data_IF_097868374926
#
_entry.id   IF_097868374926
#
_cell.length_a   1.000
_cell.length_b   1.000
_cell.length_c   1.000
_cell.angle_alpha   90.00
_cell.angle_beta   90.00
_cell.angle_gamma   90.00
#
_symmetry.space_group_name_H-M   'P 1'
#
loop_
_entity.id
_entity.type
_entity.pdbx_description
1 polymer ?
#
# COMPACT_ATOMS: atom_id res chain seq x y z
N UNK A 1 6.59 34.06 -30.57
CA UNK A 1 6.50 32.56 -29.58
C UNK A 1 4.95 32.12 -30.08
N UNK A 2 4.56 31.36 -30.74
CA UNK A 2 3.01 30.96 -31.18
C UNK A 2 3.03 29.68 -30.40
N UNK A 3 2.00 29.70 -29.65
CA UNK A 3 2.21 28.65 -28.17
C UNK A 3 0.87 28.24 -28.88
N UNK A 4 1.13 26.79 -29.55
CA UNK A 4 0.55 26.14 -30.42
C UNK A 4 -0.48 25.64 -29.48
N UNK A 5 -2.03 25.90 -29.62
CA UNK A 5 -3.26 25.38 -28.36
C UNK A 5 -3.25 23.73 -28.44
N UNK A 6 -2.64 23.18 -27.51
CA UNK A 6 -2.91 21.49 -27.67
C UNK A 6 -4.01 20.51 -28.18
N UNK A 7 -4.24 19.77 -28.96
CA UNK A 7 -5.05 19.34 -30.00
C UNK A 7 -6.11 18.31 -28.85
N UNK A 8 -7.35 18.15 -29.02
CA UNK A 8 -8.09 17.58 -28.17
C UNK A 8 -7.89 16.06 -27.75
N UNK A 9 -6.92 15.61 -28.26
CA UNK A 9 -6.50 14.29 -28.24
C UNK A 9 -5.77 14.32 -27.23
N UNK A 10 -4.76 15.61 -27.36
CA UNK A 10 -3.93 15.81 -26.13
C UNK A 10 -3.97 16.02 -24.89
N UNK A 11 -5.08 16.77 -24.88
CA UNK A 11 -5.53 17.26 -23.41
C UNK A 11 -6.34 15.92 -22.91
N UNK A 12 -7.41 14.94 -23.77
CA UNK A 12 -7.61 13.59 -22.87
C UNK A 12 -6.90 12.93 -22.63
N UNK A 13 -5.52 12.66 -23.56
CA UNK A 13 -4.59 11.55 -22.97
C UNK A 13 -3.81 12.25 -21.75
N UNK A 14 -3.73 13.59 -21.62
CA UNK A 14 -3.36 14.06 -20.63
C UNK A 14 -4.09 13.96 -18.89
N UNK A 15 -5.28 14.63 -19.45
CA UNK A 15 -6.64 14.19 -18.55
C UNK A 15 -6.61 12.44 -17.78
N UNK A 16 -6.40 11.76 -18.72
CA UNK A 16 -6.53 10.02 -18.73
C UNK A 16 -5.48 9.62 -17.83
N UNK A 17 -4.12 10.26 -18.07
CA UNK A 17 -3.00 10.56 -17.07
C UNK A 17 -3.33 10.87 -15.64
N UNK A 18 -3.61 11.57 -15.29
CA UNK A 18 -3.94 12.33 -14.07
C UNK A 18 -5.11 11.91 -13.47
N UNK A 19 -5.89 11.11 -14.06
CA UNK A 19 -7.28 10.10 -13.30
C UNK A 19 -6.69 9.17 -13.29
N UNK A 20 -5.39 8.24 -13.71
CA UNK A 20 -4.78 7.39 -13.33
C UNK A 20 -3.71 7.05 -12.31
N UNK A 21 -3.40 8.07 -11.83
CA UNK A 21 -2.30 8.71 -11.33
C UNK A 21 -3.55 9.27 -9.73
N UNK A 22 -4.21 9.55 -9.87
CA UNK A 22 -5.37 9.94 -8.54
C UNK A 22 -5.90 8.64 -8.52
N UNK A 23 -6.41 7.55 -9.52
CA UNK A 23 -7.30 6.10 -9.09
C UNK A 23 -5.81 5.17 -8.52
N UNK A 24 -4.53 5.31 -9.06
CA UNK A 24 -3.57 4.83 -7.88
C UNK A 24 -3.29 5.41 -6.51
N UNK A 25 -3.24 6.61 -6.13
CA UNK A 25 -3.67 6.95 -4.85
C UNK A 25 -4.28 6.67 -4.20
N UNK A 26 -5.45 6.75 -4.82
CA UNK A 26 -6.98 6.31 -4.06
C UNK A 26 -6.46 4.52 -3.55
N UNK A 27 -6.04 4.03 -4.75
CA UNK A 27 -6.07 2.42 -4.29
C UNK A 27 -5.10 2.36 -2.85
N UNK A 28 -3.73 3.00 -2.90
CA UNK A 28 -3.16 3.41 -1.97
C UNK A 28 -3.33 3.52 -0.64
N UNK A 29 -4.28 4.20 -0.86
CA UNK A 29 -5.30 4.70 0.61
C UNK A 29 -5.99 3.75 0.74
N UNK A 30 -6.66 2.85 0.23
CA UNK A 30 -7.64 1.86 0.38
C UNK A 30 -6.56 0.66 0.94
N UNK A 31 -5.30 0.62 0.89
CA UNK A 31 -4.46 -0.52 1.16
C UNK A 31 -4.44 0.16 2.90
N UNK A 32 -4.20 1.40 3.04
CA UNK A 32 -3.67 1.46 4.50
C UNK A 32 -4.83 1.41 5.10
N UNK A 33 -5.78 2.30 4.80
CA UNK A 33 -7.40 1.90 5.62
C UNK A 33 -7.54 0.18 5.74
N UNK A 34 -7.08 -0.28 4.85
CA UNK A 34 -7.73 -1.82 5.18
C UNK A 34 -6.74 -2.00 6.02
N UNK A 35 -5.33 -1.85 6.09
CA UNK A 35 -4.38 -2.41 6.97
C UNK A 35 -4.83 -1.93 8.55
N UNK A 36 -5.09 -0.70 8.41
CA UNK A 36 -5.63 -0.18 9.98
C UNK A 36 -6.70 -0.62 10.60
N UNK A 37 -7.72 -0.79 9.24
CA UNK A 37 -8.84 -1.35 9.98
C UNK A 37 -8.81 -3.54 10.46
N UNK A 38 -7.71 -3.41 11.55
CA UNK A 38 -7.56 -4.64 11.83
C UNK A 38 -6.86 -5.37 11.17
N UNK A 39 -5.85 -5.03 9.81
CA UNK A 39 -5.68 -5.68 8.52
C UNK A 39 -6.83 -6.70 7.83
N UNK A 40 -8.06 -5.81 7.75
CA UNK A 40 -9.15 -6.52 7.36
C UNK A 40 -8.88 -7.47 5.65
N UNK A 41 -8.59 -8.89 5.71
CA UNK A 41 -8.30 -9.89 4.53
C UNK A 41 -8.96 -9.42 3.68
N UNK A 42 -10.65 -9.21 3.84
CA UNK A 42 -11.52 -8.96 2.72
C UNK A 42 -11.36 -7.66 1.96
N UNK A 43 -10.74 -6.56 2.86
CA UNK A 43 -10.66 -5.06 1.86
C UNK A 43 -9.14 -5.08 1.08
N UNK A 44 -8.38 -6.05 1.65
CA UNK A 44 -7.03 -5.79 1.30
C UNK A 44 -6.75 -6.53 0.35
N UNK A 45 -7.84 -7.98 0.24
CA UNK A 45 -7.78 -8.84 -0.87
C UNK A 45 -8.00 -8.22 -2.14
N UNK A 46 -9.43 -7.66 -2.18
CA UNK A 46 -9.69 -6.79 -3.32
C UNK A 46 -9.19 -6.16 -3.99
N UNK A 47 -7.76 -5.45 -3.91
CA UNK A 47 -7.38 -4.20 -3.90
C UNK A 47 -5.70 -5.48 -4.78
N UNK A 48 -5.72 -6.52 -5.21
CA UNK A 48 -4.74 -7.28 -5.32
C UNK A 48 -5.03 -8.08 -6.91
N UNK A 49 -4.77 -8.45 -8.43
CA UNK A 49 -4.78 -8.93 -8.71
C UNK A 49 -4.46 -10.96 -8.21
N UNK A 50 -5.43 -11.74 -9.41
CA UNK A 50 -5.16 -12.83 -8.72
C UNK A 50 -3.84 -13.62 -8.18
N UNK A 51 -2.92 -13.10 -9.62
CA UNK A 51 -1.60 -13.76 -9.59
C UNK A 51 -0.37 -12.54 -8.77
N UNK A 52 -1.14 -11.53 -8.18
CA UNK A 52 -0.11 -11.03 -7.78
C UNK A 52 0.96 -10.96 -6.45
N UNK A 53 1.78 -10.05 -5.87
CA UNK A 53 2.42 -10.81 -5.13
C UNK A 53 3.07 -9.61 -3.93
N UNK A 54 2.41 -9.68 -2.97
CA UNK A 54 3.07 -9.07 -1.45
C UNK A 54 4.12 -9.88 -0.91
N UNK A 55 5.02 -8.60 -0.90
CA UNK A 55 6.46 -8.69 0.52
C UNK A 55 6.72 -8.09 1.01
N UNK A 56 6.76 -8.02 2.43
CA UNK A 56 7.97 -7.06 3.16
C UNK A 56 9.04 -7.61 3.74
N UNK A 57 10.16 -7.06 3.98
CA UNK A 57 11.40 -7.32 4.66
C UNK A 57 11.14 -7.70 6.08
N UNK A 58 11.58 -8.70 6.41
CA UNK A 58 11.64 -9.23 7.84
C UNK A 58 10.30 -10.45 7.92
N UNK A 59 9.10 -10.18 6.80
CA UNK A 59 7.94 -11.00 7.12
C UNK A 59 7.92 -12.55 6.21
N UNK A 60 8.49 -11.76 4.72
CA UNK A 60 7.97 -12.82 3.84
C UNK A 60 7.51 -12.67 2.61
N UNK A 61 7.30 -13.78 1.70
CA UNK A 61 6.69 -13.28 0.35
C UNK A 61 5.59 -14.24 -0.05
N UNK A 62 4.41 -13.80 -0.31
CA UNK A 62 3.03 -14.24 -0.26
C UNK A 62 2.77 -13.72 -2.07
N UNK A 63 2.69 -14.72 -3.28
CA UNK A 63 2.27 -15.35 -4.12
C UNK A 63 0.81 -15.70 -4.71
N UNK A 64 -0.16 -14.84 -4.84
CA UNK A 64 -1.12 -15.05 -5.42
C UNK A 64 -1.95 -14.56 -4.16
N UNK A 65 -3.69 -13.99 -4.89
CA UNK A 65 -4.43 -13.13 -3.94
C UNK A 65 -4.83 -14.17 -2.61
N UNK A 66 -4.69 -15.01 -2.77
CA UNK A 66 -5.17 -16.39 -1.71
C UNK A 66 -4.12 -16.32 -0.74
N UNK A 67 -3.08 -16.26 -0.93
CA UNK A 67 -1.84 -16.47 0.02
C UNK A 67 -1.82 -15.02 0.77
N UNK A 68 -2.22 -13.90 -0.06
CA UNK A 68 -1.70 -12.80 0.47
C UNK A 68 -3.31 -12.62 1.60
N UNK A 69 -4.21 -12.54 1.15
CA UNK A 69 -5.50 -13.04 2.23
C UNK A 69 -5.04 -13.67 3.50
N UNK A 70 -4.56 -14.57 2.91
CA UNK A 70 -4.18 -15.84 4.17
C UNK A 70 -3.64 -15.34 5.36
N UNK A 71 -2.39 -14.73 4.49
CA UNK A 71 -1.60 -14.11 5.47
C UNK A 71 -2.11 -12.93 6.60
N UNK A 72 -3.35 -11.88 5.67
CA UNK A 72 -3.33 -10.91 6.99
C UNK A 72 -4.34 -11.25 7.66
N UNK A 73 -5.15 -12.61 7.14
CA UNK A 73 -6.43 -13.27 7.62
C UNK A 73 -5.42 -14.03 9.28
N UNK A 74 -4.35 -14.61 9.01
CA UNK A 74 -3.49 -14.98 10.01
C UNK A 74 -2.60 -13.77 11.03
N UNK A 75 -2.40 -12.82 10.39
CA UNK A 75 -2.08 -11.33 11.10
C UNK A 75 -3.10 -10.95 12.28
N UNK A 76 -3.78 -11.01 11.53
CA UNK A 76 -5.29 -10.64 12.49
C UNK A 76 -6.12 -11.37 13.82
N UNK A 77 -5.98 -12.74 13.62
CA UNK A 77 -6.16 -13.42 14.28
C UNK A 77 -5.14 -13.78 15.48
N UNK A 78 -3.69 -13.19 15.42
CA UNK A 78 -2.90 -13.55 16.48
C UNK A 78 -3.54 -12.22 17.46
N UNK A 79 -4.57 -11.10 17.53
CA UNK A 79 -4.57 -10.37 18.12
C UNK A 79 -3.75 -8.96 18.71
N UNK A 80 -2.36 -9.31 17.90
CA UNK A 80 -1.02 -8.78 18.50
C UNK A 80 -1.20 -6.87 18.12
N UNK A 81 -1.62 -6.70 16.94
CA UNK A 81 -1.97 -4.98 16.49
C UNK A 81 -3.16 -4.80 17.09
N UNK A 82 -2.98 -3.54 17.98
CA UNK A 82 -4.13 -2.94 18.80
C UNK A 82 -5.02 -2.11 17.77
N UNK A 83 -3.99 -1.62 17.26
CA UNK A 83 -4.14 -0.20 16.30
C UNK A 83 -3.14 0.23 15.62
N UNK A 84 -3.15 0.69 14.28
CA UNK A 84 -2.39 1.12 13.02
C UNK A 84 -2.54 2.35 12.87
N UNK A 85 -1.68 2.78 12.06
CA UNK A 85 -2.11 4.30 11.08
C UNK A 85 -0.56 3.97 10.22
N UNK A 86 -0.98 3.87 8.99
CA UNK A 86 -0.02 3.93 7.89
C UNK A 86 -0.23 5.03 7.02
N UNK A 87 0.77 5.80 7.12
CA UNK A 87 0.60 6.63 5.98
C UNK A 87 1.91 6.87 4.92
N UNK A 88 1.41 6.43 3.51
CA UNK A 88 1.89 6.24 1.88
C UNK A 88 2.06 7.87 2.08
N UNK A 89 3.44 8.06 1.40
CA UNK A 89 3.65 9.53 1.47
C UNK A 89 4.56 9.50 0.38
N UNK A 90 4.62 11.15 -0.59
CA UNK A 90 6.10 11.53 -1.44
C UNK A 90 6.00 10.69 -2.50
N UNK A 91 4.47 10.36 -2.94
CA UNK A 91 4.24 9.02 -4.15
C UNK A 91 5.32 9.64 -5.67
N UNK A 92 6.00 8.81 -6.01
CA UNK A 92 6.30 8.66 -7.86
C UNK A 92 5.87 7.94 -8.36
N UNK A 93 5.02 8.05 -9.46
CA UNK A 93 4.17 6.97 -10.09
C UNK A 93 3.95 7.49 -11.62
N UNK A 94 5.13 6.20 -11.93
CA UNK A 94 5.41 6.32 -13.53
C UNK A 94 4.08 5.26 -14.05
N UNK A 95 3.20 5.87 -15.62
CA UNK A 95 2.28 4.58 -16.12
C UNK A 95 2.91 5.11 -17.22
N UNK A 96 2.73 3.71 -17.73
CA UNK A 96 2.64 3.41 -19.36
C UNK A 96 1.93 2.08 -19.51
N UNK A 97 0.80 3.27 -20.09
CA UNK A 97 -0.19 1.81 -20.55
C UNK A 97 -1.37 1.79 -19.50
N UNK A 98 -0.89 0.36 -19.54
CA UNK A 98 -2.27 -0.48 -18.42
C UNK A 98 -1.19 -0.71 -17.56
N UNK A 99 -0.19 -0.49 -17.62
CA UNK A 99 0.80 -0.67 -15.89
C UNK A 99 1.09 0.55 -15.74
N UNK A 100 1.56 0.71 -14.43
CA UNK A 100 2.63 1.23 -13.60
C UNK A 100 3.26 1.33 -12.55
N UNK A 101 4.38 1.82 -12.58
CA UNK A 101 5.22 1.71 -11.43
C UNK A 101 5.27 2.73 -9.92
N UNK A 102 4.80 2.61 -8.81
CA UNK A 102 5.24 3.24 -7.87
C UNK A 102 5.76 3.28 -6.63
N UNK A 103 6.38 4.52 -6.05
CA UNK A 103 7.53 4.62 -4.70
C UNK A 103 6.98 5.18 -3.70
N UNK A 104 6.83 5.01 -2.81
CA UNK A 104 6.06 5.53 -1.48
C UNK A 104 7.24 5.80 -0.15
N UNK A 105 7.29 6.53 0.55
CA UNK A 105 7.34 6.24 1.80
C UNK A 105 6.59 5.86 2.65
N UNK A 106 7.16 5.33 3.23
CA UNK A 106 6.18 4.66 4.97
C UNK A 106 6.40 5.34 6.02
N UNK A 107 5.53 5.98 6.84
CA UNK A 107 5.26 5.97 8.54
C UNK A 107 4.51 5.30 8.60
N UNK A 108 4.84 4.11 9.89
CA UNK A 108 3.61 3.34 9.90
C UNK A 108 3.51 3.48 11.62
N UNK A 109 2.81 4.08 12.33
CA UNK A 109 2.29 4.17 14.21
C UNK A 109 1.62 2.57 14.41
N UNK A 110 2.09 2.26 15.38
CA UNK A 110 1.56 0.92 15.98
C UNK A 110 1.35 0.55 17.57
N UNK A 111 0.53 0.19 17.82
CA UNK A 111 0.27 -0.57 19.58
C UNK A 111 0.21 -1.44 19.24
N UNK A 112 1.16 -2.52 19.48
CA UNK A 112 0.65 -4.24 19.98
C UNK A 112 1.32 -4.48 21.40
N UNK A 113 0.21 -5.73 21.24
CA UNK A 113 0.22 -6.78 22.98
C UNK A 113 1.63 -6.77 22.99
N UNK A 114 2.24 -7.22 23.78
CA UNK A 114 3.83 -7.68 23.75
C UNK A 114 3.83 -8.71 25.09
N UNK A 115 4.52 -9.91 24.98
CA UNK A 115 4.69 -11.16 25.88
C UNK A 115 4.73 -10.53 27.48
N UNK A 116 4.24 -10.64 28.27
CA UNK A 116 4.40 -10.22 29.61
C UNK A 116 4.41 -8.63 30.24
N UNK A 117 3.62 -7.73 29.08
CA UNK A 117 3.94 -6.23 29.75
C UNK A 117 2.89 -6.04 28.88
N UNK A 118 2.67 -4.16 29.76
CA UNK A 118 1.70 -3.61 29.06
C UNK A 118 2.23 -3.34 27.70
N UNK A 119 0.85 -2.85 26.89
CA UNK A 119 1.19 -2.81 25.37
C UNK A 119 1.90 -1.70 24.87
N UNK A 120 2.69 -1.68 23.90
CA UNK A 120 4.03 -1.36 23.49
C UNK A 120 3.50 -0.17 22.01
N UNK A 121 4.31 1.17 22.04
CA UNK A 121 4.07 1.86 21.03
C UNK A 121 5.17 1.37 20.60
N UNK A 122 4.89 1.25 18.63
CA UNK A 122 6.28 1.31 17.99
C UNK A 122 5.56 2.16 16.52
N UNK A 123 6.74 2.96 15.87
CA UNK A 123 7.30 3.10 14.80
C UNK A 123 8.01 2.54 14.18
N UNK A 124 7.54 2.61 12.47
CA UNK A 124 8.36 2.03 11.65
C UNK A 124 8.63 3.02 10.42
N UNK A 125 9.44 3.03 9.79
CA UNK A 125 10.55 3.89 8.73
C UNK A 125 10.59 3.02 7.61
N UNK A 126 10.14 3.36 6.39
CA UNK A 126 10.63 2.60 5.30
C UNK A 126 10.08 2.63 4.25
N UNK A 127 9.59 2.22 3.24
CA UNK A 127 9.08 2.81 1.97
C UNK A 127 8.65 1.36 0.93
N UNK A 128 7.67 1.72 -0.17
CA UNK A 128 7.38 1.00 -1.06
C UNK A 128 7.88 1.09 -2.19
N UNK A 129 7.80 -0.40 -2.97
CA UNK A 129 8.00 -0.51 -4.81
C UNK A 129 6.85 -1.24 -4.57
N UNK A 130 6.42 -0.74 -6.30
CA UNK A 130 5.14 -1.11 -6.16
C UNK A 130 4.72 -1.68 -8.03
N UNK A 131 4.30 -2.22 -8.08
CA UNK A 131 3.92 -2.23 -9.38
C UNK A 131 1.98 -2.48 -9.64
N UNK A 132 1.35 -2.24 -10.72
CA UNK A 132 0.03 -1.89 -10.63
C UNK A 132 -0.08 -2.36 -12.40
N UNK A 133 -1.04 -3.07 -12.28
CA UNK A 133 -2.11 -3.17 -13.74
C UNK A 133 -3.58 -2.97 -13.85
N UNK A 134 -3.69 -2.29 -14.53
CA UNK A 134 -5.03 -2.13 -15.24
C UNK A 134 -6.09 -2.98 -16.06
N UNK A 135 -6.83 -3.59 -15.11
CA UNK A 135 -7.73 -4.37 -16.12
C UNK A 135 -9.40 -4.30 -15.88
N UNK A 136 -9.91 -4.00 -16.93
CA UNK A 136 -11.13 -3.65 -16.90
C UNK A 136 -11.45 -2.27 -16.36
N UNK A 137 -10.68 -1.43 -16.70
CA UNK A 137 -10.60 0.13 -16.33
C UNK A 137 -10.24 0.50 -14.77
N UNK A 138 -10.10 -0.67 -13.87
CA UNK A 138 -9.74 -0.75 -12.64
C UNK A 138 -7.58 -1.07 -12.79
N UNK A 139 -7.25 0.07 -11.84
CA UNK A 139 -6.19 -0.43 -11.25
C UNK A 139 -6.19 -1.35 -10.17
N UNK A 140 -5.09 -2.39 -9.78
CA UNK A 140 -4.93 -3.23 -8.75
C UNK A 140 -3.37 -3.41 -8.52
N UNK A 141 -2.97 -3.42 -7.63
CA UNK A 141 -1.60 -4.29 -7.13
C UNK A 141 -1.04 -5.17 -7.89
N UNK A 142 -0.40 -5.31 -8.81
CA UNK A 142 0.23 -6.52 -9.32
C UNK A 142 1.43 -7.33 -8.84
N UNK A 143 1.93 -6.01 -7.45
CA UNK A 143 3.17 -6.48 -7.06
C UNK A 143 3.49 -5.44 -5.54
N UNK A 144 3.63 -5.39 -4.51
CA UNK A 144 3.59 -4.37 -3.53
C UNK A 144 5.28 -4.92 -2.33
N UNK A 145 5.98 -4.69 -2.81
CA UNK A 145 7.00 -4.17 -1.67
C UNK A 145 7.27 -4.01 -0.97
N UNK A 146 7.67 -3.81 0.30
CA UNK A 146 7.70 -2.96 1.66
C UNK A 146 8.81 -3.66 2.25
N UNK A 147 9.55 -2.29 2.44
CA UNK A 147 11.24 -2.52 2.88
C UNK A 147 11.06 -1.32 4.56
N UNK A 148 11.18 -2.43 5.67
CA UNK A 148 11.42 -1.81 6.62
C UNK A 148 13.05 -1.02 7.16
N UNK A 149 13.34 0.02 6.95
CA UNK A 149 14.79 0.57 7.17
C UNK A 149 14.51 1.01 8.74
N UNK A 150 13.90 1.28 9.22
CA UNK A 150 13.59 1.34 11.10
C UNK A 150 12.58 0.63 11.59
N UNK A 151 12.54 0.15 12.85
CA UNK A 151 11.37 -0.62 13.54
C UNK A 151 12.01 -0.20 14.89
N UNK A 152 11.07 1.18 15.98
CA UNK A 152 11.60 1.27 17.69
C UNK A 152 10.16 1.41 17.85
N UNK A 153 10.55 0.70 18.82
CA UNK A 153 9.53 0.68 20.47
C UNK A 153 9.62 1.43 21.15
N UNK A 154 8.73 2.36 21.94
CA UNK A 154 8.36 3.47 22.51
C UNK A 154 7.97 3.03 23.91
N UNK A 155 8.34 3.57 25.04
CA UNK A 155 7.32 3.37 26.19
C UNK A 155 6.96 4.68 26.13
N UNK A 156 5.43 4.66 26.34
CA UNK A 156 4.78 5.91 26.75
C UNK A 156 5.25 6.12 28.44
N UNK A 157 5.67 7.43 28.65
CA UNK A 157 6.20 7.93 30.10
C UNK A 157 4.84 8.52 30.12
N UNK A 158 4.60 7.99 31.70
CA UNK A 158 3.05 8.79 31.93
C UNK A 158 3.71 10.22 32.87
#
# INVERSE_FOLDING_TARGET
MTTATPSVSTLEARLQRLEDIESIRQLKARYCAGCDADHDPALLGALFHDDAVWEASGIGRFAGRDAITGYFSALRATGRIRNSEHCAMNPIIDISGDTATGHWRLLMLYTANVPDGAPQFFRIIGWYREQYRRVEGEWRFQSLFCQVEEHAAYRLQD
#
